data_IF_351579663278
#
_entry.id   IF_351579663278
#
_cell.length_a   1.000
_cell.length_b   1.000
_cell.length_c   1.000
_cell.angle_alpha   90.00
_cell.angle_beta   90.00
_cell.angle_gamma   90.00
#
_symmetry.space_group_name_H-M   'P 1'
#
loop_
_entity.id
_entity.type
_entity.pdbx_description
1 polymer ?
#
# COMPACT_ATOMS: atom_id res chain seq x y z
N UNK A 1 8.37 54.99 33.79
CA UNK A 1 9.01 56.46 33.75
C UNK A 1 10.21 56.93 32.36
N UNK A 2 9.95 58.20 31.46
CA UNK A 2 10.93 58.45 30.62
C UNK A 2 10.86 57.37 29.22
N UNK A 3 10.57 58.00 28.06
CA UNK A 3 11.11 59.33 27.18
C UNK A 3 12.12 58.58 25.99
N UNK A 4 12.17 59.10 25.11
CA UNK A 4 11.60 59.83 23.67
C UNK A 4 12.45 59.08 22.50
N UNK A 5 12.13 59.21 20.87
CA UNK A 5 10.41 59.53 20.42
C UNK A 5 11.29 59.79 19.05
N UNK A 6 10.63 60.38 18.18
CA UNK A 6 10.47 60.78 16.98
C UNK A 6 10.72 59.64 15.64
N UNK A 7 10.03 60.18 14.72
CA UNK A 7 9.17 61.12 13.91
C UNK A 7 8.22 60.71 12.65
N UNK A 8 7.09 61.05 12.42
CA UNK A 8 6.14 60.95 11.48
C UNK A 8 6.02 62.16 10.87
N UNK A 9 5.54 62.82 9.76
CA UNK A 9 4.61 63.27 8.99
C UNK A 9 4.81 64.24 7.99
N UNK A 10 3.28 64.64 7.01
CA UNK A 10 4.09 64.17 5.73
C UNK A 10 3.77 65.59 5.01
N UNK A 11 3.41 65.81 3.89
CA UNK A 11 2.79 67.09 2.95
C UNK A 11 2.21 66.82 1.99
N UNK A 12 1.21 67.66 1.95
CA UNK A 12 0.17 67.99 0.91
C UNK A 12 0.44 69.10 -0.39
N UNK A 13 -0.58 68.55 -1.21
CA UNK A 13 -0.37 69.88 -2.60
C UNK A 13 0.84 69.70 -3.85
N UNK A 14 0.63 70.55 -4.46
CA UNK A 14 -0.80 71.08 -5.50
C UNK A 14 -0.79 70.68 -6.60
N UNK A 15 -2.03 71.01 -7.47
CA UNK A 15 -2.13 70.68 -8.67
C UNK A 15 -1.39 71.98 -9.53
N UNK A 16 -1.31 71.41 -10.83
CA UNK A 16 -0.99 72.61 -11.69
C UNK A 16 -1.50 72.40 -13.30
N UNK A 17 -2.33 72.82 -13.83
CA UNK A 17 -2.44 72.56 -15.57
C UNK A 17 -1.73 72.64 -16.38
N UNK A 18 -1.61 72.09 -17.74
CA UNK A 18 -1.81 72.57 -19.20
C UNK A 18 -1.28 71.00 -20.04
N UNK A 19 -1.80 70.57 -21.10
CA UNK A 19 -3.13 71.16 -21.83
C UNK A 19 -3.90 70.03 -22.64
N UNK A 20 -5.27 70.17 -22.84
CA UNK A 20 -5.96 69.21 -23.60
C UNK A 20 -5.13 69.08 -24.96
N UNK A 21 -4.33 68.35 -25.62
CA UNK A 21 -3.93 68.50 -27.07
C UNK A 21 -4.67 66.85 -27.71
N UNK A 22 -5.69 67.10 -28.11
CA UNK A 22 -6.60 66.41 -28.77
C UNK A 22 -5.75 66.17 -30.52
N UNK A 23 -5.06 65.31 -30.50
CA UNK A 23 -4.26 64.60 -31.72
C UNK A 23 -3.57 63.43 -31.28
N UNK A 24 -4.16 62.02 -30.65
CA UNK A 24 -3.01 60.99 -30.64
C UNK A 24 -4.04 59.87 -31.62
N UNK A 25 -2.95 59.18 -32.68
CA UNK A 25 -3.63 58.50 -33.53
C UNK A 25 -3.66 57.20 -33.02
N UNK A 26 -5.54 56.27 -33.32
CA UNK A 26 -5.62 55.42 -32.42
C UNK A 26 -4.68 54.11 -32.46
N UNK A 27 -4.19 54.07 -33.63
CA UNK A 27 -3.39 53.05 -33.67
C UNK A 27 -2.30 52.91 -31.91
N UNK A 28 -1.69 53.97 -31.64
CA UNK A 28 -0.54 53.47 -30.31
C UNK A 28 -1.78 53.12 -29.04
N UNK A 29 -3.23 53.56 -29.79
CA UNK A 29 -3.64 52.66 -27.62
C UNK A 29 -3.86 51.91 -27.72
N UNK A 30 -3.37 50.45 -29.27
CA UNK A 30 -3.48 48.94 -28.97
C UNK A 30 -2.26 48.80 -28.48
N UNK A 31 -0.69 49.31 -28.89
CA UNK A 31 0.38 48.80 -28.64
C UNK A 31 0.46 48.36 -26.98
N UNK A 32 0.01 49.00 -26.08
CA UNK A 32 0.06 49.17 -24.33
C UNK A 32 -0.81 47.71 -24.28
N UNK A 33 -1.97 47.62 -24.62
CA UNK A 33 -2.46 46.44 -23.77
C UNK A 33 -1.51 44.96 -24.19
N UNK A 34 -0.44 44.62 -25.17
CA UNK A 34 -0.23 43.76 -25.53
C UNK A 34 0.62 43.54 -24.67
N UNK A 35 1.74 44.78 -24.54
CA UNK A 35 2.86 44.69 -23.54
C UNK A 35 2.56 44.13 -22.39
N UNK A 36 1.32 43.95 -21.60
CA UNK A 36 1.08 43.88 -20.03
C UNK A 36 0.70 42.73 -19.96
N UNK A 37 -0.15 41.84 -21.78
CA UNK A 37 -0.18 40.42 -21.22
C UNK A 37 0.86 39.55 -21.80
N UNK A 38 2.06 40.20 -22.59
CA UNK A 38 3.40 39.52 -22.99
C UNK A 38 4.17 39.50 -22.10
N UNK A 39 4.03 40.29 -20.90
CA UNK A 39 5.00 40.20 -19.57
C UNK A 39 4.40 39.17 -18.22
N UNK A 40 2.78 39.25 -18.46
CA UNK A 40 2.37 38.42 -17.62
C UNK A 40 2.41 36.55 -18.40
N UNK A 41 2.28 36.64 -19.15
CA UNK A 41 2.59 35.31 -20.25
C UNK A 41 3.54 34.99 -19.67
N UNK A 42 4.80 35.44 -19.85
CA UNK A 42 6.14 35.18 -19.62
C UNK A 42 6.51 35.19 -17.89
N UNK A 43 6.00 35.69 -17.14
CA UNK A 43 6.31 35.49 -15.63
C UNK A 43 5.32 34.11 -15.32
N UNK A 44 4.12 34.10 -15.78
CA UNK A 44 3.54 32.59 -15.29
C UNK A 44 4.40 31.13 -16.01
N UNK A 45 4.69 31.63 -17.28
CA UNK A 45 5.90 29.96 -17.94
C UNK A 45 6.94 30.29 -17.40
N UNK A 46 8.04 31.48 -17.52
CA UNK A 46 8.98 31.43 -16.31
C UNK A 46 9.26 31.23 -15.09
N UNK A 47 7.94 31.36 -14.41
CA UNK A 47 7.64 30.19 -13.22
C UNK A 47 6.98 29.30 -12.99
N UNK A 48 6.82 28.76 -14.19
CA UNK A 48 6.33 27.44 -13.77
C UNK A 48 7.25 26.59 -14.63
N UNK A 49 8.68 27.14 -15.31
CA UNK A 49 10.09 26.85 -15.91
C UNK A 49 10.99 26.53 -14.72
N UNK A 50 10.66 27.42 -13.55
CA UNK A 50 11.41 27.65 -12.42
C UNK A 50 11.00 26.39 -11.43
N UNK A 51 9.66 26.22 -11.45
CA UNK A 51 9.06 24.76 -10.71
C UNK A 51 9.64 23.78 -11.73
N UNK A 52 10.08 23.55 -12.62
CA UNK A 52 10.52 22.28 -13.32
C UNK A 52 12.10 22.52 -13.24
N UNK A 53 12.51 23.26 -12.42
CA UNK A 53 13.66 23.49 -12.28
C UNK A 53 14.29 23.61 -10.88
N UNK A 54 14.00 24.11 -9.95
CA UNK A 54 14.24 23.45 -8.79
C UNK A 54 13.33 22.20 -8.82
N UNK A 55 14.21 21.07 -8.57
CA UNK A 55 13.88 19.81 -8.66
C UNK A 55 12.81 19.68 -6.87
N UNK A 56 11.77 18.80 -6.72
CA UNK A 56 10.68 18.74 -5.69
C UNK A 56 11.61 18.66 -4.74
N UNK A 57 10.83 19.75 -3.89
CA UNK A 57 10.92 20.10 -2.16
C UNK A 57 10.82 19.13 -1.60
N UNK A 58 12.06 18.17 -1.29
CA UNK A 58 11.88 16.96 -0.97
C UNK A 58 11.71 16.29 0.77
N UNK A 59 10.22 17.30 0.73
CA UNK A 59 9.43 16.93 1.96
C UNK A 59 8.94 15.66 2.43
N UNK A 60 9.31 14.83 2.71
CA UNK A 60 8.65 13.37 3.17
C UNK A 60 7.92 13.77 3.57
N UNK A 61 6.69 12.91 3.09
CA UNK A 61 5.62 12.51 3.74
C UNK A 61 5.27 12.21 5.06
N UNK A 62 4.21 12.79 5.95
CA UNK A 62 4.30 12.89 7.04
C UNK A 62 3.24 11.49 7.91
N UNK A 63 3.81 10.61 8.16
CA UNK A 63 3.44 9.74 8.69
C UNK A 63 2.14 9.99 9.62
N UNK A 64 0.88 9.41 9.90
CA UNK A 64 0.06 10.76 10.93
C UNK A 64 -0.87 8.73 11.64
N UNK A 65 -0.29 8.54 13.42
CA UNK A 65 -1.34 7.68 14.04
C UNK A 65 -2.12 8.33 13.44
N UNK A 66 -3.69 6.91 13.07
CA UNK A 66 -4.10 6.85 13.59
C UNK A 66 -5.19 6.38 14.89
N UNK A 67 -4.24 5.60 15.26
CA UNK A 67 -4.40 4.62 16.75
C UNK A 67 -3.53 3.48 16.93
N UNK A 68 -2.71 3.59 18.47
CA UNK A 68 -1.81 3.25 18.90
C UNK A 68 -2.56 1.89 19.71
N UNK A 69 -1.84 0.58 19.36
CA UNK A 69 -1.47 -0.23 20.55
C UNK A 69 -1.06 -0.36 21.67
N UNK A 70 -1.52 -0.93 22.58
CA UNK A 70 -1.32 -1.22 24.29
C UNK A 70 -1.10 -2.19 24.94
N UNK A 71 -1.84 -3.68 24.29
CA UNK A 71 -1.47 -4.32 24.76
C UNK A 71 -3.19 -4.82 25.47
N UNK A 72 -3.65 -3.70 26.07
CA UNK A 72 -5.04 -3.95 26.43
C UNK A 72 -5.95 -3.88 25.18
N UNK A 73 -5.87 -3.19 23.81
CA UNK A 73 -6.23 -3.04 23.06
C UNK A 73 -5.54 -4.09 21.48
N UNK A 74 -5.28 -4.80 22.01
CA UNK A 74 -4.49 -5.92 20.75
C UNK A 74 -2.70 -5.63 20.82
N UNK A 75 -1.79 -6.34 20.01
CA UNK A 75 -0.24 -6.16 19.52
C UNK A 75 -0.29 -6.82 18.37
N UNK A 76 0.74 -6.54 17.61
CA UNK A 76 1.51 -7.05 16.48
C UNK A 76 0.14 -7.17 15.23
N UNK A 77 -0.32 -6.45 14.86
CA UNK A 77 -1.21 -6.46 13.56
C UNK A 77 -0.46 -6.53 12.14
N UNK A 78 -0.34 -7.76 12.17
CA UNK A 78 0.78 -8.35 10.80
C UNK A 78 -0.07 -8.02 9.24
N UNK A 79 -1.22 -8.15 9.49
CA UNK A 79 -2.44 -8.14 8.65
C UNK A 79 -2.76 -7.07 7.68
N UNK A 80 -2.35 -5.76 8.16
CA UNK A 80 -3.11 -4.05 7.91
C UNK A 80 -4.28 -4.48 8.03
N UNK A 81 -5.08 -3.55 7.63
CA UNK A 81 -6.78 -3.06 7.34
C UNK A 81 -7.39 -3.49 6.22
N UNK A 82 -8.75 -3.45 6.64
CA UNK A 82 -9.51 -3.60 5.28
C UNK A 82 -10.41 -2.53 6.30
N UNK A 83 -10.74 -1.26 4.72
CA UNK A 83 -11.60 -0.06 4.33
C UNK A 83 -13.19 -0.92 4.89
N UNK A 84 -13.78 -0.48 5.30
CA UNK A 84 -15.40 -1.00 5.63
C UNK A 84 -15.86 -0.32 4.11
N UNK A 85 -17.13 -1.34 3.91
CA UNK A 85 -18.10 -1.25 2.64
C UNK A 85 -18.23 0.65 2.16
N UNK A 86 -18.57 1.14 3.36
CA UNK A 86 -19.11 2.47 3.53
C UNK A 86 -17.70 3.37 3.84
N UNK A 87 -17.01 2.85 3.77
CA UNK A 87 -15.71 4.11 3.75
C UNK A 87 -15.52 4.51 5.21
N UNK A 88 -16.05 4.11 5.96
CA UNK A 88 -16.06 4.58 7.62
C UNK A 88 -15.08 4.20 8.35
N UNK A 89 -14.91 2.95 8.29
CA UNK A 89 -14.14 2.44 9.04
C UNK A 89 -13.36 1.20 8.85
N UNK A 90 -12.12 1.27 9.31
CA UNK A 90 -11.03 -0.12 9.13
C UNK A 90 -11.68 -0.89 10.18
N UNK A 91 -11.00 -2.16 9.68
CA UNK A 91 -11.40 -3.46 10.46
C UNK A 91 -10.21 -4.21 10.34
N UNK A 92 -9.44 -5.09 11.27
CA UNK A 92 -8.37 -5.16 11.51
C UNK A 92 -7.73 -6.61 12.62
N UNK A 93 -6.79 -7.08 12.46
CA UNK A 93 -6.50 -8.43 13.31
C UNK A 93 -5.33 -7.68 14.22
N UNK A 94 -5.26 -8.38 15.42
CA UNK A 94 -4.12 -8.27 16.37
C UNK A 94 -3.32 -9.56 16.68
N UNK A 95 -2.24 -9.82 16.12
CA UNK A 95 -1.74 -11.17 16.74
C UNK A 95 -1.99 -11.71 17.91
N UNK A 96 -1.36 -10.82 19.34
CA UNK A 96 -1.39 -10.75 20.33
C UNK A 96 -2.70 -10.12 21.04
N UNK A 97 -3.02 -10.30 22.31
CA UNK A 97 -4.07 -9.22 23.22
C UNK A 97 -5.41 -10.09 23.03
N UNK A 98 -6.52 -9.15 23.45
CA UNK A 98 -7.54 -9.79 23.82
C UNK A 98 -7.96 -10.42 24.97
N UNK A 99 -9.19 -10.63 25.06
CA UNK A 99 -9.32 -10.70 26.85
C UNK A 99 -8.55 -12.36 27.40
N UNK A 100 -7.71 -13.26 26.75
CA UNK A 100 -7.27 -14.49 27.11
C UNK A 100 -5.81 -14.48 25.98
N UNK A 101 -5.07 -13.06 25.65
CA UNK A 101 -4.03 -13.34 25.14
C UNK A 101 -4.11 -13.57 23.54
N UNK A 102 -4.59 -14.07 22.80
CA UNK A 102 -4.92 -15.18 21.43
C UNK A 102 -4.94 -14.43 20.30
N UNK A 103 -5.09 -12.38 20.82
CA UNK A 103 -5.58 -11.89 19.81
C UNK A 103 -6.87 -11.60 19.38
N UNK A 104 -7.33 -10.72 18.65
CA UNK A 104 -8.47 -10.04 18.33
C UNK A 104 -8.96 -9.75 17.44
N UNK A 105 -10.19 -9.51 16.85
CA UNK A 105 -11.00 -8.54 15.46
C UNK A 105 -10.59 -7.03 16.29
N UNK A 106 -10.87 -6.15 15.90
CA UNK A 106 -10.40 -4.70 15.98
C UNK A 106 -11.11 -3.97 14.90
N UNK A 107 -12.12 -2.86 15.54
CA UNK A 107 -12.13 -1.63 14.26
C UNK A 107 -11.94 -0.22 14.58
N UNK A 108 -11.62 0.75 13.53
CA UNK A 108 -11.28 2.28 13.95
C UNK A 108 -11.88 2.90 13.41
N UNK A 109 -12.46 4.23 13.17
CA UNK A 109 -12.61 4.89 12.58
C UNK A 109 -11.44 5.75 11.73
N UNK A 110 -11.81 5.97 10.14
CA UNK A 110 -11.45 6.18 9.13
C UNK A 110 -10.30 7.46 9.53
N UNK A 111 -11.29 8.28 10.39
CA UNK A 111 -10.57 9.64 11.20
C UNK A 111 -9.92 9.67 12.63
N UNK A 112 -9.36 8.39 12.50
CA UNK A 112 -8.55 8.08 13.76
C UNK A 112 -9.57 7.87 15.15
N UNK A 113 -9.13 7.36 16.44
CA UNK A 113 -9.76 6.94 17.39
C UNK A 113 -9.39 5.56 18.29
N UNK A 114 -10.10 5.42 19.37
CA UNK A 114 -9.48 4.39 20.26
C UNK A 114 -10.36 2.85 19.36
N UNK A 115 -9.46 2.04 19.54
CA UNK A 115 -10.23 1.02 18.57
C UNK A 115 -11.16 0.21 19.64
N UNK A 116 -12.51 -0.15 18.87
CA UNK A 116 -13.33 -1.17 19.26
C UNK A 116 -12.98 -2.62 19.47
N UNK A 117 -13.02 -3.48 20.33
CA UNK A 117 -12.70 -4.66 20.13
C UNK A 117 -13.79 -5.56 19.70
N UNK A 118 -14.20 -5.88 18.57
CA UNK A 118 -15.27 -7.04 17.90
C UNK A 118 -15.82 -8.44 18.17
N UNK A 119 -14.39 -8.71 18.76
CA UNK A 119 -14.18 -10.47 19.35
C UNK A 119 -12.89 -10.55 19.68
N UNK A 120 -12.67 -11.24 21.16
CA UNK A 120 -11.28 -12.50 21.19
C UNK A 120 -11.08 -13.53 20.88
N UNK A 121 -9.87 -13.77 20.95
CA UNK A 121 -9.67 -15.23 20.85
C UNK A 121 -9.37 -16.12 21.92
N UNK A 122 -10.13 -17.16 22.07
CA UNK A 122 -9.55 -18.36 23.12
C UNK A 122 -9.39 -19.84 22.95
N UNK A 123 -8.63 -19.91 22.11
CA UNK A 123 -8.00 -21.38 21.70
C UNK A 123 -9.34 -21.39 20.80
N UNK A 124 -10.38 -21.84 21.36
CA UNK A 124 -11.67 -22.53 21.05
C UNK A 124 -11.93 -22.25 19.84
N UNK A 125 -12.11 -20.75 19.50
CA UNK A 125 -12.83 -19.85 18.09
C UNK A 125 -11.56 -19.79 17.23
N UNK A 126 -10.57 -20.14 17.86
CA UNK A 126 -9.13 -19.61 16.85
C UNK A 126 -8.03 -19.31 17.65
N UNK A 127 -6.65 -18.95 17.43
CA UNK A 127 -6.18 -17.89 18.18
C UNK A 127 -4.81 -17.46 16.99
N UNK A 128 -4.32 -16.70 17.33
CA UNK A 128 -3.27 -15.74 16.03
C UNK A 128 -3.58 -15.66 15.54
N UNK A 129 -4.70 -14.90 15.14
CA UNK A 129 -5.27 -14.10 13.65
C UNK A 129 -4.01 -13.27 12.99
N UNK A 130 -3.10 -13.70 12.00
CA UNK A 130 -2.37 -13.24 11.06
C UNK A 130 -2.70 -12.46 9.75
N UNK A 131 -3.94 -12.90 8.81
CA UNK A 131 -4.51 -12.92 7.70
C UNK A 131 -5.23 -11.51 7.35
N UNK A 132 -5.05 -10.95 6.15
CA UNK A 132 -5.95 -9.80 6.46
C UNK A 132 -7.37 -10.61 5.83
N UNK A 133 -8.65 -9.74 6.94
CA UNK A 133 -10.04 -10.10 6.74
C UNK A 133 -10.84 -9.40 5.69
N UNK A 134 -11.69 -10.41 5.05
CA UNK A 134 -13.12 -10.14 4.18
C UNK A 134 -13.74 -9.80 4.36
N UNK A 135 -14.61 -9.01 3.81
CA UNK A 135 -15.85 -8.61 4.40
C UNK A 135 -16.92 -8.81 3.02
N UNK A 136 -17.75 -9.32 3.47
CA UNK A 136 -18.89 -10.01 2.64
C UNK A 136 -20.28 -9.37 3.41
N UNK A 137 -20.56 -7.88 2.71
CA UNK A 137 -21.73 -7.06 3.52
C UNK A 137 -21.92 -6.95 4.85
N UNK A 138 -22.53 -7.53 6.25
CA UNK A 138 -22.29 -7.38 6.95
C UNK A 138 -21.67 -8.78 7.89
N UNK A 139 -20.94 -9.50 6.87
CA UNK A 139 -19.95 -10.06 7.92
C UNK A 139 -18.54 -10.19 7.49
N UNK A 140 -17.49 -10.28 8.51
CA UNK A 140 -16.60 -10.16 8.21
C UNK A 140 -15.87 -11.63 8.34
N UNK A 141 -14.98 -12.33 7.48
CA UNK A 141 -14.24 -13.52 7.50
C UNK A 141 -12.83 -13.51 7.57
N UNK A 142 -12.05 -14.60 8.17
CA UNK A 142 -11.08 -14.36 7.97
C UNK A 142 -10.25 -15.71 9.01
N UNK A 143 -8.91 -16.00 8.83
CA UNK A 143 -8.12 -16.77 9.99
C UNK A 143 -7.37 -16.96 10.78
N UNK A 144 -7.80 -17.98 11.37
CA UNK A 144 -6.59 -17.89 12.67
C UNK A 144 -5.33 -18.64 12.83
N UNK A 145 -4.11 -18.28 12.63
CA UNK A 145 -3.09 -19.89 12.40
C UNK A 145 -2.96 -20.64 13.19
N UNK A 146 -3.05 -20.80 14.06
CA UNK A 146 -3.10 -21.98 15.30
C UNK A 146 -4.29 -21.85 16.02
N UNK A 147 -4.91 -22.86 17.07
CA UNK A 147 -6.14 -23.17 17.78
C UNK A 147 -6.98 -24.10 16.91
N UNK A 148 -8.71 -23.70 17.42
CA UNK A 148 -9.33 -24.72 16.70
C UNK A 148 -9.47 -25.68 17.35
N UNK A 149 -10.19 -26.41 17.05
CA UNK A 149 -10.46 -28.14 17.19
C UNK A 149 -9.37 -29.11 17.34
N UNK A 150 -8.09 -28.78 16.50
CA UNK A 150 -7.02 -29.80 16.57
C UNK A 150 -5.38 -28.48 16.76
N UNK A 151 -5.73 -27.65 16.91
CA UNK A 151 -4.49 -26.43 17.24
C UNK A 151 -4.12 -26.19 15.82
N UNK A 152 -4.56 -26.54 14.61
CA UNK A 152 -3.82 -25.98 13.27
C UNK A 152 -4.47 -25.04 12.39
N UNK A 153 -5.01 -24.23 13.18
CA UNK A 153 -6.01 -22.96 12.96
C UNK A 153 -7.37 -23.22 12.01
N UNK A 154 -7.96 -22.13 12.27
CA UNK A 154 -9.62 -22.12 11.78
C UNK A 154 -9.69 -21.24 10.59
N UNK A 155 -10.78 -21.03 9.72
CA UNK A 155 -11.22 -19.96 8.98
C UNK A 155 -12.82 -19.75 10.15
N UNK A 156 -13.04 -18.01 10.13
CA UNK A 156 -13.94 -17.92 10.64
C UNK A 156 -14.86 -16.98 10.29
N UNK A 157 -16.03 -16.13 11.11
CA UNK A 157 -17.01 -15.24 10.64
C UNK A 157 -17.62 -14.47 11.55
N UNK A 158 -17.58 -13.29 11.94
CA UNK A 158 -17.92 -12.63 12.56
C UNK A 158 -18.78 -10.95 12.06
N UNK A 159 -20.03 -10.76 12.93
CA UNK A 159 -20.81 -9.58 12.03
C UNK A 159 -19.65 -8.52 12.53
N UNK A 160 -20.16 -7.59 11.23
CA UNK A 160 -19.18 -6.32 11.25
C UNK A 160 -19.50 -5.13 12.48
N UNK A 161 -20.85 -5.24 13.43
CA UNK A 161 -20.70 -4.80 14.71
C UNK A 161 -19.94 -5.55 16.37
N UNK A 162 -19.03 -6.80 15.88
CA UNK A 162 -18.85 -7.40 16.94
C UNK A 162 -19.59 -8.33 17.42
N UNK A 163 -19.72 -9.25 18.49
CA UNK A 163 -20.68 -10.63 18.64
C UNK A 163 -19.97 -11.85 18.73
N UNK A 164 -20.30 -13.23 18.75
CA UNK A 164 -19.51 -13.92 18.56
C UNK A 164 -18.97 -14.60 17.30
N UNK A 165 -18.04 -15.11 17.40
CA UNK A 165 -16.90 -15.57 16.12
C UNK A 165 -18.26 -17.06 15.99
N UNK A 166 -17.83 -17.37 14.76
CA UNK A 166 -18.37 -18.62 14.10
C UNK A 166 -17.14 -19.27 14.06
N UNK A 167 -17.17 -20.39 13.80
CA UNK A 167 -15.90 -21.31 13.50
C UNK A 167 -16.71 -21.90 11.91
N UNK A 168 -16.05 -21.74 11.03
CA UNK A 168 -16.65 -22.19 9.68
C UNK A 168 -15.96 -23.31 9.31
N UNK A 169 -14.58 -23.40 9.50
CA UNK A 169 -14.10 -24.78 9.18
C UNK A 169 -12.71 -25.24 10.23
N UNK A 170 -12.16 -26.27 10.17
CA UNK A 170 -11.16 -26.38 11.46
C UNK A 170 -9.86 -27.07 10.28
N UNK A 171 -8.55 -26.70 10.57
CA UNK A 171 -7.63 -27.82 9.81
C UNK A 171 -7.44 -28.65 11.14
N UNK A 172 -6.43 -29.34 10.32
CA UNK A 172 -6.20 -30.90 11.18
C UNK A 172 -4.57 -31.58 10.61
N UNK A 173 -4.06 -30.40 9.39
CA UNK A 173 -2.54 -30.93 9.38
C UNK A 173 -2.97 -31.92 8.22
N UNK A 174 -3.68 -32.75 7.69
CA UNK A 174 -4.17 -33.27 6.93
C UNK A 174 -4.74 -32.62 5.66
N UNK A 175 -5.43 -31.72 5.86
CA UNK A 175 -6.22 -31.05 4.84
C UNK A 175 -5.47 -29.38 5.12
N UNK A 176 -4.36 -29.56 5.44
CA UNK A 176 -3.95 -27.99 5.49
C UNK A 176 -3.48 -27.81 7.14
N UNK A 177 -2.88 -26.91 7.28
CA UNK A 177 -1.88 -26.23 8.77
C UNK A 177 -1.68 -24.65 8.76
N UNK A 178 -1.83 -23.81 9.58
CA UNK A 178 -1.93 -22.49 9.80
C UNK A 178 -2.24 -22.03 8.55
N UNK A 179 -3.10 -21.50 7.93
CA UNK A 179 -4.01 -20.61 7.05
C UNK A 179 -3.94 -19.02 7.67
N UNK A 180 -2.70 -18.49 7.50
CA UNK A 180 -2.16 -17.46 7.51
C UNK A 180 -2.09 -16.29 6.64
N UNK A 181 -2.78 -16.85 5.43
CA UNK A 181 -3.40 -15.56 4.24
C UNK A 181 -4.44 -15.05 4.15
N UNK A 182 -4.79 -14.32 3.55
CA UNK A 182 -6.54 -13.30 3.47
C UNK A 182 -6.62 -14.18 2.55
N UNK A 183 -8.17 -14.45 2.56
CA UNK A 183 -9.10 -14.77 2.24
C UNK A 183 -9.79 -14.16 0.80
N UNK A 184 -10.16 -14.84 -0.48
CA UNK A 184 -10.96 -14.30 -0.94
C UNK A 184 -12.10 -14.88 -1.49
N UNK A 185 -13.03 -13.97 -2.46
CA UNK A 185 -14.39 -15.08 -2.44
C UNK A 185 -14.54 -14.61 -4.28
N UNK A 186 -15.50 -16.26 -4.54
CA UNK A 186 -16.15 -15.91 -6.04
C UNK A 186 -17.67 -16.41 -5.52
N UNK A 187 -18.14 -15.90 -5.71
CA UNK A 187 -19.92 -16.66 -6.02
C UNK A 187 -20.24 -16.42 -4.63
N UNK A 188 -20.14 -18.25 -4.00
CA UNK A 188 -20.76 -18.13 -2.45
C UNK A 188 -19.56 -19.13 -1.81
N UNK A 189 -18.47 -19.07 -2.77
CA UNK A 189 -17.06 -19.86 -2.08
C UNK A 189 -15.64 -18.74 -2.03
N UNK A 190 -15.33 -19.37 -0.54
CA UNK A 190 -14.12 -18.84 0.08
C UNK A 190 -12.83 -19.27 -0.82
N UNK A 191 -12.02 -18.89 -0.79
CA UNK A 191 -10.39 -19.26 -1.79
C UNK A 191 -9.71 -18.61 -0.55
N UNK A 192 -8.50 -19.81 -0.33
CA UNK A 192 -7.34 -19.29 0.93
C UNK A 192 -6.86 -20.39 0.52
N UNK A 193 -4.98 -19.97 1.41
CA UNK A 193 -3.72 -20.99 1.51
C UNK A 193 -3.75 -21.50 2.89
N UNK A 194 -2.91 -22.51 2.94
CA UNK A 194 -2.69 -23.03 4.50
C UNK A 194 -1.01 -23.01 4.11
N UNK A 195 -0.66 -22.88 5.13
CA UNK A 195 1.45 -22.01 4.87
C UNK A 195 1.89 -23.70 5.25
N UNK A 196 1.22 -24.48 6.09
CA UNK A 196 1.84 -26.23 6.24
C UNK A 196 1.01 -26.76 6.13
N UNK A 197 0.68 -28.07 6.38
CA UNK A 197 0.48 -29.53 5.88
C UNK A 197 -0.05 -29.99 4.67
N UNK A 198 -1.06 -30.43 4.44
CA UNK A 198 -1.77 -31.05 3.35
C UNK A 198 -0.96 -32.06 2.44
N UNK A 199 -1.28 -32.90 1.80
CA UNK A 199 -0.58 -33.79 0.97
C UNK A 199 0.82 -34.24 1.32
N UNK A 200 2.10 -33.53 1.61
CA UNK A 200 3.60 -33.21 1.41
C UNK A 200 4.20 -32.17 2.30
N UNK A 201 3.34 -31.71 3.18
CA UNK A 201 3.42 -31.04 4.28
C UNK A 201 3.80 -29.50 3.91
N UNK A 202 3.87 -29.17 3.06
CA UNK A 202 4.11 -27.86 1.82
C UNK A 202 3.23 -27.14 2.26
N UNK A 203 1.75 -26.93 2.73
CA UNK A 203 0.80 -25.83 2.47
C UNK A 203 -0.15 -26.43 1.33
N UNK A 204 -1.24 -25.91 1.33
CA UNK A 204 -2.17 -25.90 -0.17
C UNK A 204 -2.78 -24.22 -0.14
N UNK A 205 -3.51 -24.88 -1.12
CA UNK A 205 -4.78 -23.79 -1.81
C UNK A 205 -6.34 -24.55 -1.28
N UNK A 206 -6.76 -23.73 -0.78
CA UNK A 206 -7.94 -24.61 -0.43
C UNK A 206 -9.43 -23.96 -1.13
N UNK A 207 -10.12 -24.24 -1.08
CA UNK A 207 -11.83 -23.74 -0.96
C UNK A 207 -12.41 -24.33 -0.11
N UNK A 208 -13.35 -23.29 0.53
CA UNK A 208 -14.80 -23.43 1.52
C UNK A 208 -15.97 -22.41 0.98
N UNK A 209 -17.38 -23.66 1.11
CA UNK A 209 -18.18 -22.85 1.03
C UNK A 209 -18.59 -21.29 2.29
N UNK A 210 -19.07 -20.69 2.03
CA UNK A 210 -19.57 -19.04 2.81
C UNK A 210 -20.11 -20.24 4.38
N UNK A 211 -21.07 -20.58 4.36
CA UNK A 211 -21.89 -21.26 5.03
C UNK A 211 -20.80 -22.30 6.08
N UNK A 212 -19.12 -22.33 5.51
CA UNK A 212 -18.69 -22.94 6.45
C UNK A 212 -18.86 -24.66 5.91
N UNK A 213 -18.09 -25.95 6.58
CA UNK A 213 -18.07 -27.32 5.97
C UNK A 213 -16.74 -27.51 5.97
N UNK A 214 -16.08 -28.89 5.60
CA UNK A 214 -14.81 -28.94 4.81
C UNK A 214 -14.25 -28.30 4.22
N UNK A 215 -12.78 -28.10 4.26
CA UNK A 215 -12.11 -27.38 3.63
C UNK A 215 -11.69 -28.22 2.21
N UNK A 216 -11.86 -28.02 0.87
CA UNK A 216 -11.64 -28.79 -0.44
C UNK A 216 -10.31 -28.16 -0.91
N UNK A 217 -9.34 -29.27 -0.98
CA UNK A 217 -8.16 -28.97 -1.58
C UNK A 217 -8.32 -28.36 -3.06
N UNK A 218 -7.65 -27.43 -3.72
CA UNK A 218 -7.71 -27.35 -5.11
C UNK A 218 -6.05 -27.62 -5.46
N UNK A 219 -5.28 -27.60 -4.65
CA UNK A 219 -3.68 -27.99 -5.30
C UNK A 219 -2.89 -27.80 -3.84
N UNK A 220 -2.17 -28.83 -4.26
CA UNK A 220 -1.36 -29.04 -2.89
C UNK A 220 0.40 -28.78 -3.22
N UNK A 221 1.07 -28.07 -2.26
CA UNK A 221 2.34 -27.60 -2.40
C UNK A 221 3.56 -28.93 -2.53
N UNK A 222 4.59 -28.94 -3.35
CA UNK A 222 5.43 -30.17 -2.74
C UNK A 222 6.87 -29.71 -3.13
N UNK A 223 7.27 -28.82 -3.04
CA UNK A 223 8.28 -27.83 -2.96
C UNK A 223 8.98 -27.69 -4.72
N UNK A 224 8.93 -28.69 -5.55
CA UNK A 224 8.91 -28.21 -6.89
C UNK A 224 8.18 -27.75 -7.69
N UNK A 225 6.53 -27.21 -7.61
CA UNK A 225 5.71 -26.15 -7.58
C UNK A 225 5.86 -25.06 -6.33
N UNK A 226 6.85 -24.68 -5.34
CA UNK A 226 6.69 -24.22 -4.39
C UNK A 226 6.51 -24.96 -3.42
N UNK A 227 6.59 -23.79 -1.86
CA UNK A 227 6.27 -24.30 -0.91
C UNK A 227 5.64 -23.43 0.25
N UNK A 228 5.43 -23.54 1.07
CA UNK A 228 4.87 -22.46 2.03
C UNK A 228 4.06 -21.23 1.32
N UNK A 229 2.97 -21.41 0.67
CA UNK A 229 2.32 -20.04 0.75
C UNK A 229 2.82 -18.83 1.26
N UNK A 230 2.86 -18.38 0.68
CA UNK A 230 3.07 -16.37 1.40
C UNK A 230 1.58 -16.24 2.24
N UNK A 231 1.65 -15.02 3.33
CA UNK A 231 0.62 -14.88 3.98
C UNK A 231 -0.46 -13.16 3.49
N UNK A 232 0.69 -12.71 2.47
CA UNK A 232 0.20 -11.96 1.28
C UNK A 232 -1.04 -12.96 0.83
N UNK A 233 -2.26 -11.60 0.62
CA UNK A 233 -3.49 -12.23 -0.03
C UNK A 233 -3.60 -12.97 -1.50
N UNK A 234 -4.10 -13.85 -1.48
CA UNK A 234 -4.42 -14.42 -3.01
C UNK A 234 -5.02 -13.73 -3.94
N UNK A 235 -4.48 -12.71 -5.41
CA UNK A 235 -5.46 -12.34 -6.18
C UNK A 235 -6.26 -13.21 -6.92
N UNK A 236 -7.37 -13.34 -7.11
CA UNK A 236 -8.42 -13.43 -8.12
C UNK A 236 -8.83 -12.66 -9.26
N UNK A 237 -8.59 -12.73 -10.12
CA UNK A 237 -8.49 -12.86 -11.23
C UNK A 237 -9.37 -13.39 -12.77
N UNK A 238 -11.14 -13.26 -13.45
CA UNK A 238 -11.26 -14.27 -13.76
C UNK A 238 -11.78 -15.83 -12.95
N UNK A 239 -11.45 -16.47 -13.29
CA UNK A 239 -11.30 -17.94 -12.21
C UNK A 239 -9.98 -18.24 -12.21
N UNK A 240 -9.50 -17.49 -11.91
CA UNK A 240 -7.59 -18.07 -11.70
C UNK A 240 -7.58 -17.54 -10.74
N UNK A 241 -6.82 -18.38 -9.39
CA UNK A 241 -6.43 -17.12 -8.33
C UNK A 241 -4.48 -17.44 -8.39
N UNK A 242 -3.80 -16.14 -7.92
CA UNK A 242 -2.41 -15.79 -8.14
C UNK A 242 -2.27 -16.17 -7.06
N UNK A 243 -0.62 -16.06 -6.77
CA UNK A 243 -0.46 -16.05 -5.33
C UNK A 243 0.90 -16.29 -5.33
N UNK A 244 1.89 -16.80 -4.58
CA UNK A 244 3.07 -16.63 -4.32
C UNK A 244 3.93 -17.14 -3.43
N UNK A 245 4.70 -18.15 -3.16
CA UNK A 245 5.62 -19.15 -1.94
C UNK A 245 6.72 -18.78 -2.05
N UNK A 246 6.91 -18.57 -0.77
CA UNK A 246 8.17 -18.11 0.10
C UNK A 246 9.18 -19.03 -0.13
N UNK A 247 9.11 -20.73 -0.69
CA UNK A 247 10.40 -21.77 -0.98
C UNK A 247 9.93 -22.23 -1.89
N UNK A 248 10.58 -23.28 -2.45
CA UNK A 248 10.37 -23.95 -3.50
C UNK A 248 11.13 -23.88 -4.84
N UNK A 249 10.14 -24.03 -5.70
CA UNK A 249 10.30 -24.24 -7.21
C UNK A 249 12.04 -24.04 -7.84
N UNK A 250 12.09 -23.75 -8.81
CA UNK A 250 13.23 -24.28 -9.41
C UNK A 250 14.58 -24.04 -9.18
N UNK A 251 14.63 -23.00 -8.06
CA UNK A 251 15.94 -22.84 -6.90
C UNK A 251 15.86 -22.42 -5.65
N UNK A 252 14.55 -23.53 -5.27
CA UNK A 252 13.99 -23.23 -3.31
C UNK A 252 13.96 -21.65 -3.22
N UNK A 253 14.21 -20.56 -3.91
CA UNK A 253 14.07 -18.96 -3.53
C UNK A 253 12.53 -18.66 -3.53
N UNK A 254 11.61 -19.73 -3.69
CA UNK A 254 10.40 -19.30 -4.03
C UNK A 254 9.63 -19.04 -5.14
N UNK A 255 8.49 -18.97 -5.50
CA UNK A 255 8.08 -18.94 -7.00
C UNK A 255 6.25 -18.09 -7.21
N UNK A 256 6.22 -17.84 -8.06
CA UNK A 256 4.52 -17.30 -8.53
C UNK A 256 4.15 -17.85 -8.91
N UNK A 257 2.77 -18.48 -8.42
CA UNK A 257 1.77 -19.60 -8.97
C UNK A 257 0.74 -19.21 -9.76
N UNK A 258 -0.30 -20.25 -10.21
CA UNK A 258 -1.93 -19.76 -10.71
C UNK A 258 -2.50 -21.27 -10.16
N UNK A 259 -3.85 -21.36 -9.83
CA UNK A 259 -4.29 -22.30 -9.28
C UNK A 259 -5.94 -22.11 -9.90
N UNK A 260 -6.75 -22.95 -10.97
CA UNK A 260 -8.26 -22.47 -11.34
C UNK A 260 -9.04 -22.24 -10.50
N UNK A 261 -9.64 -21.69 -10.41
CA UNK A 261 -10.59 -22.18 -8.95
C UNK A 261 -11.91 -22.96 -9.29
N UNK A 262 -12.09 -23.71 -10.45
CA UNK A 262 -12.75 -25.26 -11.16
C UNK A 262 -11.59 -26.34 -10.10
N UNK A 263 -10.90 -25.81 -9.65
CA UNK A 263 -9.61 -27.18 -9.55
C UNK A 263 -8.85 -27.49 -10.54
N UNK A 264 -7.46 -27.94 -10.46
CA UNK A 264 -6.52 -28.48 -12.10
C UNK A 264 -4.80 -28.34 -11.61
N UNK A 265 -4.75 -27.72 -10.17
CA UNK A 265 -3.58 -28.15 -9.42
C UNK A 265 -3.10 -26.78 -9.58
N UNK A 266 -1.86 -26.52 -8.78
CA UNK A 266 -0.52 -25.36 -9.60
C UNK A 266 -0.25 -25.12 -10.47
N UNK A 267 0.02 -24.22 -10.99
CA UNK A 267 1.01 -23.84 -12.39
C UNK A 267 1.74 -23.40 -11.79
N UNK A 268 2.85 -22.88 -12.32
CA UNK A 268 4.31 -22.34 -11.89
C UNK A 268 4.04 -21.45 -12.76
N UNK A 269 4.39 -19.96 -12.60
CA UNK A 269 4.44 -19.39 -13.73
C UNK A 269 5.66 -18.40 -13.47
N UNK A 270 6.81 -18.41 -12.76
CA UNK A 270 8.08 -17.96 -12.36
C UNK A 270 8.47 -18.56 -11.07
N UNK A 271 9.70 -18.47 -11.06
CA UNK A 271 10.88 -19.22 -9.93
C UNK A 271 11.52 -17.79 -9.35
N UNK A 272 12.06 -17.67 -8.44
CA UNK A 272 13.05 -16.86 -7.91
C UNK A 272 14.09 -17.52 -7.58
N UNK A 273 14.96 -16.64 -7.47
CA UNK A 273 16.97 -17.14 -7.01
C UNK A 273 17.07 -15.41 -6.92
N UNK A 274 18.43 -15.40 -5.88
CA UNK A 274 19.77 -14.62 -5.44
C UNK A 274 19.46 -13.46 -6.45
N UNK A 275 19.26 -13.56 -7.69
CA UNK A 275 19.71 -12.88 -8.96
C UNK A 275 18.22 -11.81 -9.13
N UNK A 276 17.46 -12.03 -9.23
CA UNK A 276 15.75 -11.41 -9.28
C UNK A 276 14.76 -11.96 -8.25
N UNK A 277 15.36 -11.87 -6.81
CA UNK A 277 14.41 -11.70 -5.46
C UNK A 277 14.41 -13.27 -4.62
N UNK A 278 14.23 -13.25 -3.90
CA UNK A 278 13.92 -14.42 -3.14
C UNK A 278 12.93 -14.29 -1.72
N UNK A 279 12.35 -15.34 -1.50
CA UNK A 279 10.92 -15.06 -0.58
C UNK A 279 9.81 -14.20 -0.42
N UNK A 280 9.35 -14.49 -2.25
CA UNK A 280 8.06 -13.45 -2.46
C UNK A 280 7.20 -13.57 -1.18
N UNK A 281 7.09 -12.52 0.21
CA UNK A 281 6.40 -12.82 1.05
C UNK A 281 4.73 -11.73 0.51
N UNK A 282 4.74 -10.96 -0.61
CA UNK A 282 3.71 -9.99 -0.63
C UNK A 282 2.55 -10.17 -1.36
N UNK A 283 1.00 -9.33 -1.42
CA UNK A 283 0.40 -9.60 -1.83
C UNK A 283 0.46 -9.90 -3.29
N UNK A 284 -0.13 -9.98 -4.43
CA UNK A 284 0.10 -9.59 -5.80
C UNK A 284 -0.70 -8.82 -6.14
N UNK A 285 -0.49 -7.40 -7.03
CA UNK A 285 -1.13 -6.73 -7.75
C UNK A 285 -0.55 -6.79 -9.48
N UNK A 286 -2.41 -6.91 -10.04
CA UNK A 286 -2.53 -7.21 -11.14
C UNK A 286 -2.38 -5.85 -12.02
N UNK A 287 -1.84 -5.50 -12.92
CA UNK A 287 -2.30 -4.37 -13.80
C UNK A 287 -1.99 -5.02 -15.45
N UNK A 288 -3.37 -4.87 -16.49
CA UNK A 288 -3.76 -6.17 -17.54
C UNK A 288 -3.06 -7.52 -17.31
N UNK A 289 -1.93 -7.83 -18.20
CA UNK A 289 -1.57 -8.89 -17.95
C UNK A 289 -0.59 -9.42 -16.74
N UNK A 290 -0.21 -8.42 -16.30
CA UNK A 290 1.23 -8.04 -15.65
C UNK A 290 1.10 -8.41 -14.13
N UNK A 291 1.33 -9.32 -13.60
CA UNK A 291 1.74 -9.47 -11.97
C UNK A 291 2.75 -8.70 -11.63
N UNK A 292 2.75 -7.82 -10.54
CA UNK A 292 3.31 -7.22 -9.28
C UNK A 292 3.58 -7.23 -7.90
N UNK A 293 4.62 -7.48 -7.56
CA UNK A 293 4.44 -7.78 -6.46
C UNK A 293 6.43 -7.60 -5.61
N UNK A 294 6.52 -8.03 -4.22
CA UNK A 294 7.40 -7.89 -3.81
C UNK A 294 8.64 -9.38 -3.14
N UNK A 295 9.72 -9.51 -3.30
CA UNK A 295 10.66 -10.34 -2.39
C UNK A 295 11.55 -9.83 -1.08
N UNK A 296 11.62 -10.47 -0.15
CA UNK A 296 11.84 -10.28 1.45
C UNK A 296 13.62 -10.02 1.10
N UNK A 297 14.15 -10.41 0.44
CA UNK A 297 15.39 -11.24 0.26
C UNK A 297 15.74 -11.32 -1.49
N UNK A 298 17.17 -11.49 -1.87
CA UNK A 298 17.67 -11.28 -2.70
C UNK A 298 17.48 -10.05 -3.79
N UNK A 299 18.29 -10.01 -5.04
CA UNK A 299 18.83 -8.51 -5.58
C UNK A 299 20.40 -8.31 -4.89
N UNK A 300 20.71 -7.49 -6.11
CA UNK A 300 21.80 -6.74 -5.74
C UNK A 300 22.41 -6.41 -4.49
N UNK A 301 21.23 -5.96 -3.31
CA UNK A 301 22.07 -6.21 -2.06
C UNK A 301 21.65 -6.95 -0.80
N UNK A 302 20.93 -8.09 -1.58
CA UNK A 302 20.09 -9.62 -0.27
C UNK A 302 19.05 -8.21 -0.04
N UNK A 303 18.87 -6.88 -0.16
CA UNK A 303 17.46 -6.40 0.49
C UNK A 303 16.11 -6.08 -0.26
N UNK A 304 16.52 -7.56 -0.84
CA UNK A 304 14.80 -7.51 -1.55
C UNK A 304 14.44 -6.67 -2.88
N UNK A 305 13.25 -6.96 -3.68
CA UNK A 305 12.93 -6.55 -5.38
C UNK A 305 11.53 -6.20 -4.85
N UNK A 306 11.45 -5.09 -6.00
CA UNK A 306 10.08 -5.22 -6.49
C UNK A 306 10.47 -5.70 -8.18
N UNK A 307 9.13 -7.02 -8.31
CA UNK A 307 8.93 -7.61 -9.42
C UNK A 307 7.88 -7.44 -9.58
N UNK A 308 8.00 -7.46 -11.58
CA UNK A 308 7.27 -7.89 -12.36
C UNK A 308 7.39 -9.35 -13.32
N UNK A 309 6.23 -9.82 -13.17
CA UNK A 309 5.96 -11.58 -14.14
C UNK A 309 4.32 -10.95 -14.91
N UNK A 310 4.62 -11.48 -16.44
CA UNK A 310 3.06 -11.85 -17.17
C UNK A 310 2.35 -13.09 -16.76
N UNK A 311 1.17 -13.13 -16.87
CA UNK A 311 0.29 -14.05 -16.13
C UNK A 311 0.03 -15.44 -16.78
N UNK A 312 1.12 -15.26 -18.31
CA UNK A 312 1.06 -16.45 -19.18
C UNK A 312 2.52 -16.83 -18.34
N UNK A 313 3.32 -16.70 -17.38
CA UNK A 313 4.78 -16.78 -17.03
C UNK A 313 5.79 -16.14 -17.40
N UNK A 314 7.27 -17.16 -16.86
CA UNK A 314 8.36 -16.22 -17.48
C UNK A 314 9.22 -16.36 -16.17
N UNK A 315 10.16 -15.60 -16.70
CA UNK A 315 11.46 -14.95 -15.56
C UNK A 315 11.31 -14.10 -14.90
N UNK A 316 11.18 -13.93 -13.32
CA UNK A 316 10.21 -12.69 -12.90
C UNK A 316 11.32 -11.87 -13.27
N UNK A 317 10.40 -10.50 -14.03
CA UNK A 317 11.94 -8.85 -14.03
C UNK A 317 12.21 -7.85 -12.84
N UNK A 318 12.95 -7.88 -12.68
CA UNK A 318 13.39 -7.22 -11.72
C UNK A 318 12.70 -5.49 -12.06
N UNK A 319 12.09 -4.58 -11.29
CA UNK A 319 11.47 -3.19 -11.60
C UNK A 319 12.52 -2.46 -10.94
N UNK A 320 12.74 -2.86 -9.67
CA UNK A 320 13.73 -1.90 -8.61
C UNK A 320 14.51 -2.57 -7.73
N UNK A 321 15.47 -2.76 -7.39
CA UNK A 321 16.19 -3.18 -6.24
C UNK A 321 16.21 -2.53 -5.20
N UNK A 322 16.09 -2.80 -3.71
CA UNK A 322 16.17 -2.15 -2.57
C UNK A 322 17.55 -2.48 -1.87
N UNK A 323 18.22 -1.25 -0.90
CA UNK A 323 19.15 -1.43 -0.34
C UNK A 323 19.20 -0.39 1.17
N UNK A 324 19.50 -0.67 2.13
CA UNK A 324 19.91 -0.34 3.65
C UNK A 324 19.41 1.27 4.00
N UNK A 325 19.45 2.01 2.48
CA UNK A 325 18.58 3.56 3.13
C UNK A 325 17.37 3.47 2.40
N UNK A 326 17.01 3.17 1.05
CA UNK A 326 16.00 3.17 0.57
C UNK A 326 14.65 1.98 0.71
N UNK A 327 15.06 1.35 1.93
CA UNK A 327 14.20 -0.19 2.38
C UNK A 327 14.95 -1.24 2.30
N UNK A 328 14.87 -1.91 2.94
CA UNK A 328 15.23 -3.86 2.97
C UNK A 328 13.95 -4.16 3.99
N UNK A 329 14.26 -5.74 3.48
CA UNK A 329 13.07 -6.57 3.78
C UNK A 329 11.59 -6.26 3.65
N UNK A 330 10.81 -6.36 2.34
CA UNK A 330 9.66 -5.79 1.77
C UNK A 330 8.44 -6.58 2.62
N UNK A 331 8.37 -6.58 3.84
CA UNK A 331 6.85 -7.71 3.97
C UNK A 331 5.72 -7.22 4.10
N UNK A 332 5.60 -6.01 4.01
CA UNK A 332 4.35 -4.64 3.75
C UNK A 332 4.18 -4.99 2.21
N UNK A 333 2.76 -4.85 2.54
CA UNK A 333 1.70 -4.88 1.08
C UNK A 333 2.01 -4.34 0.12
N UNK A 334 1.91 -4.38 -1.41
CA UNK A 334 2.01 -3.65 -2.70
C UNK A 334 0.78 -3.25 -3.09
N UNK A 335 0.23 -1.71 -2.98
CA UNK A 335 -0.38 -1.34 -4.14
C UNK A 335 -0.13 -0.14 -5.33
N UNK A 336 -1.20 -0.17 -6.20
CA UNK A 336 -0.77 0.18 -7.40
C UNK A 336 -1.66 1.25 -7.56
N UNK A 337 -1.44 2.86 -8.34
CA UNK A 337 -1.84 4.46 -8.03
C UNK A 337 -3.26 3.57 -9.21
N UNK A 338 -4.25 4.41 -8.80
CA UNK A 338 -5.08 4.37 -9.51
C UNK A 338 -5.34 4.81 -11.13
N UNK A 339 -4.21 5.33 -12.00
CA UNK A 339 -4.16 5.59 -13.07
C UNK A 339 -2.67 4.56 -13.54
N UNK A 340 -2.19 3.41 -12.95
CA UNK A 340 -1.80 2.25 -12.96
C UNK A 340 -0.21 2.22 -13.60
N UNK A 341 0.34 3.54 -12.84
CA UNK A 341 1.90 4.30 -13.05
C UNK A 341 3.06 3.73 -12.12
N UNK A 342 2.48 3.78 -10.97
CA UNK A 342 3.29 4.00 -9.96
C UNK A 342 2.73 2.58 -8.58
N UNK A 343 3.79 2.31 -8.35
CA UNK A 343 3.44 1.05 -7.42
C UNK A 343 3.66 1.69 -6.04
N UNK A 344 3.02 1.49 -4.60
CA UNK A 344 3.54 2.38 -3.41
C UNK A 344 3.82 0.70 -2.47
N UNK A 345 4.60 0.58 -1.53
CA UNK A 345 4.92 -0.34 -0.59
C UNK A 345 5.51 -0.53 0.39
N UNK A 346 5.79 -1.01 1.41
CA UNK A 346 6.13 -0.53 2.88
C UNK A 346 7.88 -2.07 2.96
N UNK A 347 8.68 -1.04 3.65
CA UNK A 347 9.84 -2.03 4.44
C UNK A 347 10.32 -1.98 5.59
N UNK A 348 10.22 -2.90 6.14
CA UNK A 348 9.99 -3.58 7.55
C UNK A 348 11.61 -2.09 7.65
N UNK A 349 12.63 -2.39 7.43
CA UNK A 349 13.87 -1.90 7.48
C UNK A 349 14.14 -0.65 6.44
N UNK A 350 15.17 0.44 6.68
CA UNK A 350 15.40 1.36 6.13
C UNK A 350 15.11 3.25 6.83
N UNK A 351 15.16 3.95 5.72
CA UNK A 351 15.20 5.39 6.34
C UNK A 351 15.64 5.85 7.82
N UNK A 352 15.30 6.68 7.92
CA UNK A 352 16.07 7.54 9.59
C UNK A 352 15.93 6.62 10.35
N UNK A 353 17.11 5.99 10.71
CA UNK A 353 17.37 5.15 11.90
C UNK A 353 16.83 3.73 11.84
N UNK A 354 17.04 3.38 10.40
CA UNK A 354 16.55 2.07 9.96
C UNK A 354 15.72 1.59 10.54
N UNK A 355 14.38 2.06 10.53
CA UNK A 355 13.16 1.57 11.53
C UNK A 355 11.77 1.28 10.43
N UNK A 356 12.10 1.41 8.84
CA UNK A 356 10.94 1.50 7.75
C UNK A 356 10.86 2.47 7.14
N UNK A 357 10.23 2.24 5.85
CA UNK A 357 9.93 3.72 5.15
C UNK A 357 8.68 2.64 4.09
N UNK A 358 7.80 4.07 3.92
CA UNK A 358 6.70 4.00 2.53
C UNK A 358 7.48 4.22 1.11
N UNK A 359 7.64 3.26 0.75
CA UNK A 359 8.43 4.02 -1.10
C UNK A 359 7.39 3.81 -1.88
N UNK A 360 8.04 4.51 -3.09
CA UNK A 360 6.96 4.27 -4.54
C UNK A 360 8.14 3.57 -5.33
N UNK A 361 7.94 2.94 -6.59
CA UNK A 361 8.37 2.30 -7.62
C UNK A 361 7.48 2.28 -8.56
N UNK A 362 8.17 3.00 -9.70
CA UNK A 362 7.62 3.02 -11.14
C UNK A 362 7.05 1.68 -12.36
N UNK A 363 5.87 1.14 -12.25
CA UNK A 363 5.77 -0.24 -12.68
C UNK A 363 7.02 -0.35 -14.02
N UNK A 364 7.95 0.75 -14.56
CA UNK A 364 8.26 0.50 -15.99
C UNK A 364 9.67 0.23 -15.75
N UNK A 365 10.08 0.23 -13.80
CA UNK A 365 11.23 0.33 -13.03
C UNK A 365 12.09 1.24 -12.77
N UNK A 366 13.17 1.39 -11.69
CA UNK A 366 13.85 2.69 -11.44
C UNK A 366 14.39 2.45 -9.99
N UNK A 367 14.76 3.56 -9.60
CA UNK A 367 15.48 3.68 -7.94
C UNK A 367 14.21 3.94 -7.21
N UNK A 368 13.92 3.40 -6.08
CA UNK A 368 13.14 3.56 -5.49
C UNK A 368 12.58 4.80 -4.56
N UNK A 369 11.92 5.83 -4.56
CA UNK A 369 11.62 6.65 -3.92
C UNK A 369 10.93 6.66 -2.70
N UNK A 370 11.70 6.76 -1.71
CA UNK A 370 11.08 7.19 -0.42
C UNK A 370 10.32 8.36 0.11
N UNK A 371 8.70 7.63 0.07
CA UNK A 371 7.82 8.94 0.41
C UNK A 371 7.74 9.03 2.07
N UNK A 372 8.13 8.39 2.77
CA UNK A 372 7.93 8.93 4.64
C UNK A 372 8.56 7.31 5.06
N UNK A 373 9.51 8.09 6.16
CA UNK A 373 9.98 7.49 7.23
C UNK A 373 9.40 7.21 8.75
N UNK A 374 9.50 5.95 9.06
CA UNK A 374 9.15 5.72 10.68
C UNK A 374 9.80 6.18 11.42
N UNK A 375 9.78 6.70 12.58
CA UNK A 375 10.42 7.40 13.62
C UNK A 375 10.32 7.12 14.81
N UNK A 376 10.00 5.66 14.98
CA UNK A 376 9.12 4.67 16.29
C UNK A 376 8.35 5.93 17.01
N UNK A 377 8.06 6.81 16.82
CA UNK A 377 6.83 7.79 17.30
C UNK A 377 5.36 7.24 16.45
N UNK A 378 5.70 7.42 15.31
CA UNK A 378 5.09 7.09 14.82
C UNK A 378 4.25 5.30 13.86
N UNK A 379 5.08 4.89 14.96
CA UNK A 379 5.47 2.82 14.58
C UNK A 379 6.34 2.84 14.12
N UNK A 380 6.64 1.50 13.75
CA UNK A 380 8.28 1.24 13.19
C UNK A 380 7.71 -0.53 12.26
N UNK A 381 8.61 -0.93 11.45
CA UNK A 381 8.21 -2.25 10.94
C UNK A 381 6.98 -1.62 10.21
N UNK A 382 6.25 -1.13 9.20
CA UNK A 382 5.49 -1.00 8.39
C UNK A 382 4.97 -2.76 7.34
N UNK A 383 4.10 -3.34 7.79
CA UNK A 383 3.58 -4.35 7.37
C UNK A 383 2.50 -4.57 6.65
N UNK A 384 1.72 -6.18 6.43
CA UNK A 384 0.51 -6.42 5.82
C UNK A 384 0.38 -5.51 4.80
N UNK A 385 -1.51 -5.76 4.29
CA UNK A 385 -1.84 -5.33 3.48
C UNK A 385 -2.33 -3.73 3.09
N UNK A 386 -1.58 -3.06 2.81
CA UNK A 386 -1.98 -1.47 2.32
C UNK A 386 -3.41 -1.08 1.57
N UNK A 387 -4.50 -0.17 2.32
CA UNK A 387 -5.24 0.49 1.50
C UNK A 387 -5.12 1.53 0.66
N UNK A 388 -5.10 1.89 -0.65
CA UNK A 388 -5.15 2.97 -0.83
C UNK A 388 -6.79 3.38 -1.14
N UNK A 389 -6.98 4.82 -0.63
CA UNK A 389 -7.60 5.56 -0.80
C UNK A 389 -7.74 7.04 -0.78
N UNK A 390 -7.95 7.04 -2.52
CA UNK A 390 -7.70 8.01 -3.45
C UNK A 390 -6.08 8.30 -3.25
N UNK A 391 -5.14 9.28 -2.75
CA UNK A 391 -4.37 9.97 -2.25
C UNK A 391 -3.44 9.76 -1.18
N UNK A 392 -4.04 8.51 -0.05
CA UNK A 392 -3.83 8.45 1.42
C UNK A 392 -3.92 6.58 1.17
N UNK A 393 -2.59 6.72 1.63
CA UNK A 393 -1.64 4.78 1.78
C UNK A 393 -2.42 4.82 3.31
N UNK A 394 -3.12 3.87 3.80
CA UNK A 394 -3.28 3.59 4.82
C UNK A 394 -2.48 2.10 5.26
N UNK A 395 -2.05 1.63 6.41
CA UNK A 395 -1.71 0.59 7.04
C UNK A 395 -1.16 0.28 8.01
N UNK A 396 -0.83 -0.92 8.44
CA UNK A 396 -0.16 -1.10 10.22
C UNK A 396 1.41 -1.26 10.48
N UNK A 397 1.71 -1.05 11.42
CA UNK A 397 2.89 -1.32 12.34
C UNK A 397 2.82 -2.69 13.10
N UNK A 398 4.08 -3.40 13.27
CA UNK A 398 4.02 -4.39 14.06
C UNK A 398 4.23 -4.41 15.71
N UNK A 399 5.04 -2.62 15.55
CA UNK A 399 6.08 -2.24 16.75
C UNK A 399 5.88 -0.89 17.00
N UNK A 400 6.36 -0.25 17.99
CA UNK A 400 5.96 1.24 18.64
C UNK A 400 4.82 2.15 18.59
N UNK A 401 4.92 3.52 18.17
CA UNK A 401 3.88 4.10 18.33
C UNK A 401 3.79 4.81 19.38
N UNK A 402 2.46 5.89 19.83
CA UNK A 402 2.55 6.91 20.87
C UNK A 402 3.02 6.12 22.61
N UNK A 403 2.62 5.13 22.52
CA UNK A 403 3.02 3.74 23.84
C UNK A 403 3.85 3.38 24.18
N UNK A 404 5.04 4.07 23.59
CA UNK A 404 6.44 4.03 23.41
C UNK A 404 7.18 3.93 25.78
N UNK A 405 7.50 2.51 26.18
CA UNK A 405 7.60 2.32 27.28
C UNK A 405 9.40 2.56 27.55
N UNK A 406 9.93 3.38 27.72
CA UNK A 406 11.86 3.44 28.35
C UNK A 406 12.13 4.08 27.51
N UNK A 407 11.99 4.42 26.27
CA UNK A 407 13.02 5.09 24.79
C UNK A 407 13.64 4.10 24.21
N UNK A 408 13.24 2.80 24.49
CA UNK A 408 13.81 1.89 23.49
C UNK A 408 12.77 2.28 21.89
N UNK A 409 13.56 2.38 20.64
CA UNK A 409 12.48 2.82 19.39
C UNK A 409 11.51 1.99 19.36
N UNK A 410 11.77 0.76 19.58
CA UNK A 410 10.62 -0.86 18.88
C UNK A 410 10.03 -1.13 20.05
N UNK A 411 9.85 -0.48 21.17
CA UNK A 411 8.79 -0.64 22.43
C UNK A 411 7.66 -0.21 22.28
N UNK A 412 6.42 -0.57 22.27
CA UNK A 412 5.00 -0.54 21.43
C UNK A 412 4.24 -1.59 21.05
N UNK A 413 3.18 -1.57 20.83
CA UNK A 413 2.39 -2.76 20.60
C UNK A 413 1.85 -2.72 18.51
N UNK A 414 2.51 -1.54 18.03
CA UNK A 414 2.35 -1.29 16.59
C UNK A 414 0.95 -0.08 16.79
N UNK A 415 0.89 0.88 15.49
CA UNK A 415 -0.33 1.86 15.29
C UNK A 415 -1.15 1.37 14.06
N UNK A 416 -2.43 1.36 13.61
CA UNK A 416 -2.58 2.02 12.15
C UNK A 416 -2.08 3.04 11.83
N UNK A 417 -1.90 3.73 10.49
CA UNK A 417 -1.75 4.52 10.48
C UNK A 417 -2.02 5.53 8.89
N UNK A 418 -1.72 6.48 8.66
CA UNK A 418 -2.26 6.68 7.26
C UNK A 418 -0.45 7.30 6.83
N UNK A 419 -0.43 8.04 4.83
CA UNK A 419 0.46 8.63 4.44
C UNK A 419 -0.07 8.89 3.28
N UNK A 420 -0.31 10.53 3.05
CA UNK A 420 -0.19 11.23 1.71
C UNK A 420 0.55 10.62 0.81
N UNK A 421 0.49 10.12 -0.51
CA UNK A 421 1.05 9.67 -1.89
C UNK A 421 0.62 10.83 -2.83
N UNK A 422 1.81 10.97 -3.53
CA UNK A 422 1.71 11.62 -4.62
C UNK A 422 0.81 11.63 -5.56
N UNK A 423 -0.26 12.55 -5.92
CA UNK A 423 -1.00 12.45 -7.00
C UNK A 423 -0.24 11.49 -8.32
N UNK A 424 -0.95 10.59 -8.91
CA UNK A 424 -0.53 10.54 -10.45
C UNK A 424 -0.40 11.85 -11.00
N UNK A 425 0.80 12.50 -11.46
CA UNK A 425 0.50 13.93 -12.05
C UNK A 425 0.46 12.94 -13.76
N UNK A 426 -0.14 13.64 -14.37
CA UNK A 426 -0.27 13.96 -15.76
C UNK A 426 1.07 14.34 -16.68
N UNK A 427 1.74 13.62 -16.58
CA UNK A 427 3.16 13.39 -16.68
C UNK A 427 3.28 14.58 -17.79
N UNK A 428 4.69 15.32 -17.72
CA UNK A 428 4.91 16.63 -18.20
C UNK A 428 5.19 16.48 -19.76
N UNK A 429 5.33 15.44 -20.23
CA UNK A 429 5.14 15.24 -21.99
C UNK A 429 3.93 15.63 -22.28
N UNK A 430 3.06 15.15 -21.67
CA UNK A 430 1.70 15.55 -22.44
C UNK A 430 1.46 17.39 -22.02
N UNK A 431 1.66 17.63 -21.29
CA UNK A 431 1.60 19.54 -21.30
C UNK A 431 2.66 19.67 -22.35
N UNK A 432 3.97 19.54 -22.27
CA UNK A 432 4.47 19.77 -23.59
C UNK A 432 3.99 19.73 -24.64
N UNK A 433 3.27 18.90 -25.19
CA UNK A 433 3.04 18.35 -26.57
C UNK A 433 1.91 19.54 -26.80
N UNK A 434 0.97 19.76 -25.64
CA UNK A 434 -0.65 20.31 -25.42
C UNK A 434 -0.23 22.14 -25.71
N UNK A 435 1.03 22.25 -24.83
CA UNK A 435 2.09 24.06 -25.56
C UNK A 435 1.91 23.93 -26.58
N UNK A 436 2.94 23.22 -27.12
CA UNK A 436 3.48 22.96 -28.62
C UNK A 436 2.69 23.58 -29.26
N UNK A 437 1.31 22.70 -29.79
CA UNK A 437 0.26 22.53 -30.29
C UNK A 437 -0.37 23.63 -30.26
N UNK A 438 -0.74 24.44 -29.28
CA UNK A 438 -1.28 25.88 -28.66
C UNK A 438 -0.75 26.84 -29.06
N UNK A 439 0.84 26.90 -29.43
CA UNK A 439 1.72 28.20 -30.03
C UNK A 439 1.75 27.99 -31.80
N UNK A 440 1.71 26.62 -32.04
CA UNK A 440 1.72 25.78 -33.41
C UNK A 440 0.16 26.17 -33.99
N UNK A 441 -0.57 26.32 -33.38
CA UNK A 441 -1.89 26.46 -34.36
C UNK A 441 -2.16 28.36 -34.18
N UNK A 442 -1.50 29.03 -33.01
CA UNK A 442 -1.84 30.33 -32.99
C UNK A 442 -0.57 31.00 -34.40
N UNK A 443 0.33 30.24 -34.41
CA UNK A 443 1.30 30.84 -35.32
C UNK A 443 0.97 31.20 -36.49
N UNK A 444 0.06 29.76 -37.22
CA UNK A 444 -0.80 29.73 -37.99
C UNK A 444 -1.86 30.85 -38.80
N UNK A 445 -2.53 30.97 -37.44
CA UNK A 445 -3.74 31.98 -37.55
C UNK A 445 -3.48 33.81 -37.69
N UNK A 446 -1.51 33.58 -36.98
CA UNK A 446 -1.44 35.10 -37.40
C UNK A 446 -0.60 35.03 -38.77
N UNK A 447 -0.04 34.38 -39.47
CA UNK A 447 0.05 34.44 -40.63
C UNK A 447 -1.08 34.24 -41.63
N UNK A 448 -2.53 34.07 -41.31
CA UNK A 448 -3.34 34.36 -42.52
C UNK A 448 -4.39 35.41 -42.55
N UNK A 449 -3.30 36.66 -41.81
CA UNK A 449 -4.52 38.16 -41.73
C UNK A 449 -3.18 39.17 -41.72
N UNK A 450 -2.19 38.98 -42.40
CA UNK A 450 -1.28 40.43 -43.55
C UNK A 450 -1.61 40.13 -44.62
#
# INVERSE_FOLDING_TARGET
MQSQALEAFPLNGERSVLPQNQNLNPILRRGMQGHSIMTKINRKLIAFLTLCLAGPLDLQAQVTDLTSFNGANGRNSYSGVILSQDGTTFYGTTYYGGAAGYGEVFSVPVGGGTPTVLTSFNNSNGANPQAGLLQIGNTLYGTTSIGGANGDGVVFSLPVGGGATTVLANFNGTNGQAPMAGLVVSGNTLYGTTFGGGANGHGEVFSLPIGGGTPTVLASFNGSNGQAPSDGRLLLSGNTLYGTTLGGGASGSGAVYSVPIGGGGATLLGSFNGANGEEPTTGLVLSGNTLYGATMNGGAGNDGVVFSLPVNGGTPTVLASFNGTNGRILAAGLVLSGDGSTLYGGSDYGGDNDIGVIYSVPVQGGTPTVLASFTGANGSEPVGEFVLDGNILYGTTVAAGASQVGGDTFSGDGVVFSVPVPAPEPGCAGLLLAGSLAMLVRRRRDQSIS
#
